data_IF_389088791836
#
_entry.id   IF_389088791836
#
_cell.length_a   1.000
_cell.length_b   1.000
_cell.length_c   1.000
_cell.angle_alpha   90.00
_cell.angle_beta   90.00
_cell.angle_gamma   90.00
#
_symmetry.space_group_name_H-M   'P 1'
#
loop_
_entity.id
_entity.type
_entity.pdbx_description
1 polymer ?
#
# COMPACT_ATOMS: atom_id res chain seq x y z
N UNK A 1 1.98 -6.22 -6.61
CA UNK A 1 0.84 -6.18 -5.75
C UNK A 1 -0.53 -5.86 -6.54
N UNK A 2 -0.48 -5.25 -7.99
CA UNK A 2 -2.17 -5.42 -8.54
C UNK A 2 -1.84 -6.37 -9.02
N UNK A 3 -1.50 -7.50 -9.22
CA UNK A 3 -1.49 -8.96 -9.63
C UNK A 3 -1.97 -9.58 -8.48
N UNK A 4 -1.41 -9.55 -7.58
CA UNK A 4 -1.99 -10.01 -6.18
C UNK A 4 -3.37 -9.60 -5.86
N UNK A 5 -3.66 -8.89 -5.80
CA UNK A 5 -4.97 -7.43 -5.31
C UNK A 5 -6.36 -8.20 -6.69
N UNK A 6 -5.99 -8.62 -7.65
CA UNK A 6 -6.71 -9.15 -8.63
C UNK A 6 -6.75 -10.79 -8.26
N UNK A 7 -6.12 -11.40 -8.17
CA UNK A 7 -5.91 -12.87 -7.67
C UNK A 7 -7.12 -13.31 -6.36
N UNK A 8 -6.64 -12.51 -5.37
CA UNK A 8 -7.09 -12.74 -4.00
C UNK A 8 -8.39 -11.64 -3.59
N UNK A 9 -8.67 -10.96 -4.23
CA UNK A 9 -9.65 -9.58 -4.04
C UNK A 9 -10.30 -9.69 -4.71
N UNK A 10 -12.08 -8.64 -4.64
CA UNK A 10 -13.03 -8.74 -6.12
C UNK A 10 -12.40 -7.59 -6.96
N UNK A 11 -11.74 -6.52 -5.71
CA UNK A 11 -12.10 -5.37 -6.76
C UNK A 11 -10.75 -4.90 -5.45
N UNK A 12 -9.74 -4.12 -6.57
CA UNK A 12 -8.69 -2.76 -5.73
C UNK A 12 -8.78 -1.47 -5.99
N UNK A 13 -8.41 -0.89 -5.40
CA UNK A 13 -7.88 0.47 -5.25
C UNK A 13 -6.85 1.03 -5.08
N UNK A 14 -6.25 1.35 -5.98
CA UNK A 14 -4.28 1.71 -5.97
C UNK A 14 -4.25 3.18 -6.79
N UNK A 15 -3.46 3.49 -5.10
CA UNK A 15 -2.99 4.59 -4.62
C UNK A 15 -1.41 5.33 -5.41
N UNK A 16 -1.23 5.99 -5.79
CA UNK A 16 0.33 6.42 -6.08
C UNK A 16 0.44 8.02 -5.55
N UNK A 17 1.45 7.55 -4.42
CA UNK A 17 1.75 9.16 -3.28
C UNK A 17 2.76 10.08 -4.60
N UNK A 18 3.38 8.73 -5.45
CA UNK A 18 4.48 10.04 -6.48
C UNK A 18 3.81 11.08 -7.48
N UNK A 19 2.29 10.21 -8.16
CA UNK A 19 1.64 11.11 -9.21
C UNK A 19 0.37 11.70 -8.78
N UNK A 20 -0.17 11.00 -7.23
CA UNK A 20 -1.32 11.38 -7.51
C UNK A 20 -1.37 12.55 -6.16
N UNK A 21 -1.00 13.42 -6.15
CA UNK A 21 -0.55 15.04 -5.12
C UNK A 21 -1.77 15.10 -4.34
N UNK A 22 -3.11 15.14 -5.23
CA UNK A 22 -4.36 15.63 -4.58
C UNK A 22 -4.48 14.55 -2.87
N UNK A 23 -3.94 12.92 -3.69
CA UNK A 23 -4.44 12.39 -2.15
C UNK A 23 -3.39 12.64 -1.19
N UNK A 24 -2.15 13.01 -0.95
CA UNK A 24 -1.43 13.60 -0.17
C UNK A 24 -2.05 14.54 0.84
N UNK A 25 -2.29 15.87 -0.17
CA UNK A 25 -2.69 17.06 0.53
C UNK A 25 -4.36 16.36 1.76
N UNK A 26 -5.25 15.01 1.23
CA UNK A 26 -6.06 14.52 2.03
C UNK A 26 -5.64 14.12 3.06
N UNK A 27 -4.23 12.94 2.72
CA UNK A 27 -3.30 12.38 4.05
C UNK A 27 -3.09 13.26 5.27
N UNK A 28 -2.97 14.77 4.37
CA UNK A 28 -2.04 15.70 5.16
C UNK A 28 -3.72 16.60 6.25
N UNK A 29 -4.32 16.25 5.69
CA UNK A 29 -5.97 16.89 6.18
C UNK A 29 -6.51 16.19 7.36
N UNK A 30 -6.30 15.06 7.32
CA UNK A 30 -7.16 14.13 7.98
C UNK A 30 -6.31 12.42 7.90
N UNK A 31 -6.48 12.11 9.52
CA UNK A 31 -5.89 10.73 9.61
C UNK A 31 -6.94 9.77 9.71
N UNK A 32 -8.54 9.97 9.72
CA UNK A 32 -9.85 9.28 10.08
C UNK A 32 -10.09 8.45 9.25
N UNK A 33 -9.40 7.11 8.63
CA UNK A 33 -9.86 5.87 7.55
C UNK A 33 -10.97 6.20 6.84
N UNK A 34 -12.30 6.51 7.58
CA UNK A 34 -13.79 6.36 6.63
C UNK A 34 -13.70 7.89 5.70
N UNK A 35 -13.08 8.98 6.29
CA UNK A 35 -13.08 10.27 5.65
C UNK A 35 -12.05 9.90 4.48
N UNK A 36 -10.73 9.15 4.40
CA UNK A 36 -9.97 8.65 3.91
C UNK A 36 -10.26 7.60 2.74
N UNK A 37 -10.89 6.88 3.14
CA UNK A 37 -12.03 5.93 1.94
C UNK A 37 -12.76 6.74 1.26
N UNK A 38 -13.42 7.67 1.75
CA UNK A 38 -13.97 8.49 0.85
C UNK A 38 -13.48 9.14 0.20
N UNK A 39 -12.44 9.97 0.20
CA UNK A 39 -11.67 10.61 -0.69
C UNK A 39 -10.77 9.88 -1.68
N UNK A 40 -10.98 8.31 -2.03
CA UNK A 40 -10.02 7.55 -2.37
C UNK A 40 -11.19 7.09 -3.79
N UNK A 41 -12.46 6.75 -2.99
CA UNK A 41 -13.51 6.40 -3.78
C UNK A 41 -14.33 7.75 -4.61
N UNK A 42 -13.70 8.52 -3.95
CA UNK A 42 -13.69 10.21 -5.49
C UNK A 42 -12.77 10.22 -6.06
N UNK A 43 -11.93 9.89 -5.79
CA UNK A 43 -10.45 10.30 -6.95
C UNK A 43 -10.76 8.88 -7.66
N UNK A 44 -10.95 7.98 -7.50
CA UNK A 44 -10.56 6.79 -7.83
C UNK A 44 -12.21 6.05 -9.05
N UNK A 45 -13.58 6.70 -8.60
CA UNK A 45 -14.55 6.70 -8.97
C UNK A 45 -14.61 5.00 -9.25
N UNK A 46 -14.14 4.56 -7.90
CA UNK A 46 -14.96 3.25 -7.57
C UNK A 46 -15.34 3.21 -5.82
N UNK A 47 -16.07 1.79 -5.65
CA UNK A 47 -16.83 1.87 -4.30
C UNK A 47 -15.05 1.00 -3.90
N UNK A 48 -15.27 1.24 -2.00
CA UNK A 48 -14.19 0.64 -1.42
C UNK A 48 -15.42 0.27 -0.68
N UNK A 49 -15.24 -1.45 -0.65
CA UNK A 49 -16.09 -2.27 0.50
C UNK A 49 -14.98 -3.12 1.33
N UNK A 50 -15.51 -3.34 2.58
CA UNK A 50 -14.62 -3.80 3.77
C UNK A 50 -13.90 -5.24 3.56
N UNK A 51 -14.69 -5.86 2.84
CA UNK A 51 -14.25 -7.72 2.97
C UNK A 51 -13.94 -7.64 1.22
N UNK A 52 -13.88 -7.28 0.37
CA UNK A 52 -13.61 -7.53 -1.19
C UNK A 52 -12.89 -6.23 -1.64
N UNK A 53 -12.79 -5.34 -1.09
CA UNK A 53 -11.92 -4.51 -1.83
C UNK A 53 -10.53 -4.61 -1.30
N UNK A 54 -9.32 -4.51 -1.74
CA UNK A 54 -7.93 -4.32 -1.30
C UNK A 54 -7.53 -2.64 -1.68
N UNK A 55 -6.96 -1.87 -0.75
CA UNK A 55 -6.27 -0.62 -0.70
C UNK A 55 -4.87 -0.57 -0.90
N UNK A 56 -4.69 -0.45 -2.06
CA UNK A 56 -2.65 -0.46 -2.14
C UNK A 56 -1.98 0.84 -1.99
N UNK A 57 -1.71 1.35 -1.13
CA UNK A 57 -0.57 2.42 -1.47
C UNK A 57 0.25 2.38 -1.55
N UNK A 58 0.95 2.68 -2.98
CA UNK A 58 2.10 2.42 -3.68
C UNK A 58 2.92 4.11 -3.53
N UNK A 59 4.55 3.77 -3.27
CA UNK A 59 5.24 4.82 -3.03
C UNK A 59 4.97 5.74 -1.53
N UNK A 60 4.23 4.70 -0.64
CA UNK A 60 4.27 5.65 0.51
C UNK A 60 5.09 6.37 1.40
N UNK A 61 6.58 6.10 0.80
CA UNK A 61 7.50 7.18 1.37
C UNK A 61 7.29 8.44 1.37
N UNK A 62 6.79 8.84 0.31
CA UNK A 62 6.69 10.43 -0.58
C UNK A 62 5.45 10.57 0.68
N UNK A 63 4.87 10.22 1.24
CA UNK A 63 3.95 10.49 1.85
C UNK A 63 3.87 10.33 3.13
N UNK A 64 4.48 10.93 4.81
CA UNK A 64 4.87 10.28 5.78
C UNK A 64 3.14 10.31 6.52
N UNK A 65 2.61 11.47 6.29
CA UNK A 65 1.05 11.20 6.50
C UNK A 65 0.57 9.79 6.37
N UNK A 66 0.97 9.39 5.06
CA UNK A 66 -0.21 7.90 4.92
C UNK A 66 0.58 6.91 5.77
N UNK A 67 1.91 6.76 5.59
CA UNK A 67 2.49 5.74 6.87
C UNK A 67 2.11 6.25 8.48
N UNK A 68 1.66 7.52 8.90
CA UNK A 68 1.16 7.67 10.32
C UNK A 68 0.08 7.02 10.18
N UNK A 69 -0.98 7.18 9.35
CA UNK A 69 -2.47 7.21 9.36
C UNK A 69 -2.86 5.32 9.32
N UNK A 70 -1.63 4.61 9.41
CA UNK A 70 -1.56 2.99 9.22
C UNK A 70 -2.00 2.67 10.03
N UNK A 71 -1.92 3.24 11.47
CA UNK A 71 -1.84 3.28 12.90
C UNK A 71 -3.84 3.34 12.60
N UNK A 72 -4.43 4.52 12.85
CA UNK A 72 -5.91 4.65 12.45
C UNK A 72 -6.47 3.90 11.66
N UNK A 73 -5.98 3.16 10.67
CA UNK A 73 -6.76 2.03 10.05
C UNK A 73 -6.76 0.65 10.38
N UNK A 74 -6.14 0.52 11.45
CA UNK A 74 -5.83 -0.91 12.48
C UNK A 74 -6.92 -0.70 13.29
N UNK A 75 -6.80 0.30 14.07
CA UNK A 75 -7.43 0.58 15.25
C UNK A 75 -9.08 0.63 14.92
N UNK A 76 -8.88 1.99 13.56
CA UNK A 76 -10.49 2.02 13.73
C UNK A 76 -11.54 1.56 12.69
N UNK A 77 -10.50 0.84 11.17
CA UNK A 77 -11.14 0.63 10.61
C UNK A 77 -10.29 -0.81 10.05
N UNK A 78 -10.28 -1.78 11.12
CA UNK A 78 -9.37 -2.83 10.83
C UNK A 78 -10.11 -3.77 9.72
N UNK A 79 -11.47 -3.53 9.40
CA UNK A 79 -12.25 -4.70 8.44
C UNK A 79 -11.51 -4.40 7.37
N UNK A 80 -10.89 -2.91 6.77
CA UNK A 80 -10.17 -3.13 5.47
C UNK A 80 -9.06 -3.20 5.22
N UNK A 81 -8.77 -4.11 4.22
CA UNK A 81 -7.44 -4.63 3.82
C UNK A 81 -6.88 -3.55 2.97
N UNK A 82 -5.51 -3.24 3.76
CA UNK A 82 -4.69 -2.20 3.52
C UNK A 82 -2.92 -2.59 3.18
N UNK A 83 -2.57 -2.45 1.90
CA UNK A 83 -1.25 -2.98 1.66
C UNK A 83 -0.69 -1.66 1.24
N UNK A 84 0.39 -1.51 1.78
CA UNK A 84 1.89 -0.60 1.47
C UNK A 84 2.84 -1.01 0.34
N UNK A 85 3.61 0.03 0.00
CA UNK A 85 4.13 -0.56 -0.62
C UNK A 85 5.53 0.61 -0.91
N UNK A 86 6.39 0.45 -0.82
CA UNK A 86 7.83 1.57 -1.17
C UNK A 86 9.02 1.07 -1.13
N UNK A 87 9.52 1.94 -1.82
CA UNK A 87 11.31 2.04 -1.67
C UNK A 87 12.10 2.56 -0.80
N UNK A 88 13.05 2.05 -0.57
CA UNK A 88 14.10 2.39 0.63
C UNK A 88 13.15 2.91 2.02
N UNK A 89 12.09 1.71 2.17
CA UNK A 89 10.78 2.28 3.43
C UNK A 89 11.98 2.55 4.62
N UNK A 90 12.56 1.33 5.00
CA UNK A 90 13.14 1.93 6.85
C UNK A 90 14.06 2.88 6.63
N UNK A 91 14.94 3.25 5.48
CA UNK A 91 15.27 4.47 5.56
C UNK A 91 14.72 5.70 5.98
N UNK A 92 13.39 6.05 5.01
CA UNK A 92 12.45 6.56 5.34
C UNK A 92 11.56 6.78 6.99
N UNK A 93 11.02 5.30 7.03
CA UNK A 93 11.26 5.42 8.71
C UNK A 93 11.88 6.12 9.74
N UNK A 94 13.56 6.05 9.56
CA UNK A 94 14.39 6.08 10.62
C UNK A 94 14.48 7.39 10.02
N UNK A 95 14.72 8.38 9.15
CA UNK A 95 14.53 9.45 8.39
C UNK A 95 13.58 11.13 9.48
N UNK A 96 12.05 10.39 9.57
CA UNK A 96 11.47 11.15 9.85
C UNK A 96 10.69 11.29 11.28
N UNK A 97 11.48 10.22 11.79
CA UNK A 97 10.90 10.47 13.41
C UNK A 97 9.21 9.85 13.32
N UNK A 98 8.62 9.77 12.34
CA UNK A 98 7.30 9.35 12.94
C UNK A 98 7.30 7.92 13.57
N UNK A 99 6.55 7.90 14.48
CA UNK A 99 5.70 6.97 14.94
C UNK A 99 5.07 5.59 14.67
N UNK A 100 6.12 4.71 14.09
CA UNK A 100 5.81 3.54 13.14
C UNK A 100 4.84 2.85 14.08
N UNK A 101 3.87 2.24 13.68
CA UNK A 101 2.45 1.66 14.14
C UNK A 101 3.53 0.18 14.74
N UNK A 102 4.01 0.22 15.94
CA UNK A 102 5.04 -1.46 16.01
C UNK A 102 3.79 -2.23 16.55
N UNK A 103 3.79 -3.25 15.70
CA UNK A 103 2.46 -4.58 16.10
C UNK A 103 1.25 -4.28 15.31
N UNK A 104 1.30 -3.45 14.58
CA UNK A 104 -0.01 -3.23 14.09
C UNK A 104 0.37 -3.17 12.02
N UNK A 105 1.49 -3.15 11.57
CA UNK A 105 1.75 -3.72 10.50
C UNK A 105 2.94 -4.85 9.86
N UNK A 106 2.66 -5.88 9.50
CA UNK A 106 3.53 -6.61 9.09
C UNK A 106 4.33 -6.78 7.86
N UNK A 107 5.54 -6.66 7.95
CA UNK A 107 6.20 -6.29 6.96
C UNK A 107 6.86 -7.89 6.14
N UNK A 108 7.00 -6.99 4.70
CA UNK A 108 7.54 -8.48 3.46
C UNK A 108 8.36 -7.27 2.75
N UNK A 109 9.98 -8.11 3.05
CA UNK A 109 10.80 -7.63 1.99
C UNK A 109 10.75 -8.32 0.62
N UNK A 110 10.64 -7.68 -0.29
CA UNK A 110 10.63 -8.25 -1.88
C UNK A 110 11.95 -7.41 -2.05
N UNK A 111 12.95 -8.44 -2.17
CA UNK A 111 14.57 -8.16 -2.63
C UNK A 111 14.40 -8.26 -3.96
N UNK A 112 15.32 -8.07 -4.99
CA UNK A 112 15.55 -7.79 -6.62
C UNK A 112 15.72 -9.70 -6.89
N UNK A 113 15.21 -9.69 -7.67
CA UNK A 113 15.43 -11.05 -8.43
C UNK A 113 16.75 -11.53 -8.65
N UNK A 114 17.64 -12.83 -7.89
CA UNK A 114 18.83 -13.05 -8.09
C UNK A 114 18.78 -13.96 -9.61
N UNK A 115 19.96 -13.55 -9.77
CA UNK A 115 20.01 -14.21 -10.90
C UNK A 115 19.92 -15.81 -11.15
N UNK A 116 20.08 -16.66 -10.29
CA UNK A 116 19.48 -18.01 -10.41
C UNK A 116 18.01 -17.88 -10.69
N UNK A 117 16.92 -17.38 -9.97
CA UNK A 117 15.72 -17.06 -10.19
C UNK A 117 15.11 -16.51 -11.47
N UNK A 118 16.00 -15.51 -11.78
CA UNK A 118 16.10 -15.01 -13.36
C UNK A 118 16.12 -15.70 -14.45
N UNK A 119 17.07 -16.88 -13.98
CA UNK A 119 17.43 -17.97 -15.40
C UNK A 119 16.44 -18.88 -15.22
N UNK A 120 15.88 -19.18 -13.75
CA UNK A 120 14.51 -20.13 -13.93
C UNK A 120 13.32 -19.59 -14.42
N UNK A 121 12.92 -18.33 -14.30
CA UNK A 121 12.19 -17.68 -14.96
C UNK A 121 12.01 -17.80 -16.45
N UNK A 122 12.98 -17.17 -16.75
CA UNK A 122 13.56 -17.05 -18.73
C UNK A 122 13.69 -18.56 -19.03
N UNK A 123 14.42 -19.57 -18.51
CA UNK A 123 14.53 -20.91 -18.93
C UNK A 123 12.78 -21.95 -18.81
N UNK A 124 12.24 -21.33 -18.28
CA UNK A 124 10.60 -22.26 -17.70
C UNK A 124 10.14 -22.41 -19.34
N UNK A 125 10.60 -21.82 -20.29
CA UNK A 125 10.04 -22.18 -21.65
C UNK A 125 10.66 -23.16 -22.45
N UNK A 126 12.23 -23.52 -21.52
CA UNK A 126 12.93 -24.50 -22.20
C UNK A 126 12.76 -25.75 -21.62
N UNK A 127 12.75 -25.85 -20.60
CA UNK A 127 12.77 -27.27 -19.31
C UNK A 127 11.02 -27.77 -19.58
N UNK A 128 10.20 -27.09 -20.32
CA UNK A 128 8.91 -27.84 -21.01
C UNK A 128 9.45 -28.62 -22.53
#
# INVERSE_FOLDING_TARGET
MKKFGRESFEDMVYINFDTMLAMKEDFKRTKEPLKLIKSMELMTGKNISPTSTLIVLDEIQECNEALNSLKYFCEDAPEYAVACAGSLLGVALNRTGASFPVGKVDFMTLYPVSFAEYLRAADAQLYH
#
